data_IF_168838969208
#
_entry.id   IF_168838969208
#
_cell.length_a   1.000
_cell.length_b   1.000
_cell.length_c   1.000
_cell.angle_alpha   90.00
_cell.angle_beta   90.00
_cell.angle_gamma   90.00
#
_symmetry.space_group_name_H-M   'P 1'
#
loop_
_entity.id
_entity.type
_entity.pdbx_description
1 polymer ?
#
# COMPACT_ATOMS: atom_id res chain seq x y z
N UNK A 1 37.44 -39.46 -2.06
CA UNK A 1 35.93 -39.59 -2.65
C UNK A 1 35.45 -38.20 -1.53
N UNK A 2 35.06 -37.26 -2.40
CA UNK A 2 34.26 -35.91 -1.75
C UNK A 2 32.72 -36.19 -1.89
N UNK A 3 32.08 -36.18 -0.83
CA UNK A 3 30.49 -36.45 -0.94
C UNK A 3 29.72 -35.02 -1.61
N UNK A 4 28.71 -35.30 -2.47
CA UNK A 4 27.78 -34.21 -3.37
C UNK A 4 27.04 -33.83 -2.15
N UNK A 5 26.88 -32.80 -1.39
CA UNK A 5 25.86 -32.44 -0.71
C UNK A 5 24.27 -31.79 -1.70
N UNK A 6 23.61 -32.25 -0.96
CA UNK A 6 22.10 -31.86 -1.80
C UNK A 6 21.96 -30.87 -2.12
N UNK A 7 21.61 -30.02 -2.45
CA UNK A 7 20.88 -28.77 -2.77
C UNK A 7 19.60 -28.67 -3.16
N UNK A 8 19.24 -28.37 -1.68
CA UNK A 8 17.68 -27.86 -1.72
C UNK A 8 17.44 -27.26 -2.24
N UNK A 9 16.57 -27.55 -3.58
CA UNK A 9 16.31 -26.60 -4.58
C UNK A 9 14.60 -25.88 -3.73
N UNK A 10 14.93 -24.82 -3.63
CA UNK A 10 14.03 -23.75 -2.57
C UNK A 10 12.80 -24.45 -3.94
N UNK A 11 11.34 -24.88 -3.40
CA UNK A 11 10.49 -24.59 -3.97
C UNK A 11 9.65 -23.19 -3.38
N UNK A 12 9.36 -22.31 -3.86
CA UNK A 12 8.35 -21.46 -3.37
C UNK A 12 6.92 -21.88 -2.97
N UNK A 13 6.57 -22.09 -2.30
CA UNK A 13 4.76 -22.38 -1.72
C UNK A 13 4.09 -21.70 -2.88
N UNK A 14 3.50 -22.00 -3.83
CA UNK A 14 2.59 -21.39 -4.72
C UNK A 14 1.15 -21.89 -3.56
N UNK A 15 1.45 -20.54 -2.70
CA UNK A 15 0.33 -19.70 -2.34
C UNK A 15 -0.63 -19.55 -3.12
N UNK A 16 -1.74 -20.43 -3.66
CA UNK A 16 -2.83 -19.70 -4.59
C UNK A 16 -3.19 -18.16 -4.69
N UNK A 17 -3.57 -17.38 -5.52
CA UNK A 17 -3.92 -15.86 -4.63
C UNK A 17 -4.92 -15.60 -3.95
N UNK A 18 -4.22 -15.69 -2.99
CA UNK A 18 -5.12 -14.75 -1.86
C UNK A 18 -5.83 -13.76 -2.45
N UNK A 19 -7.14 -13.71 -2.43
CA UNK A 19 -7.52 -12.14 -2.99
C UNK A 19 -7.66 -11.02 -2.54
N UNK A 20 -6.47 -10.56 -3.32
CA UNK A 20 -5.43 -9.42 -2.78
C UNK A 20 -6.83 -8.38 -2.87
N UNK A 21 -7.13 -7.61 -1.58
CA UNK A 21 -7.51 -6.55 -1.91
C UNK A 21 -6.95 -5.57 -2.31
N UNK A 22 -7.90 -5.02 -3.44
CA UNK A 22 -7.10 -4.03 -4.40
C UNK A 22 -7.15 -2.96 -3.86
N UNK A 23 -6.38 -1.61 -4.05
CA UNK A 23 -6.64 0.02 -3.11
C UNK A 23 -7.92 0.10 -3.89
N UNK A 24 -8.80 0.23 -4.38
CA UNK A 24 -9.97 0.50 -4.71
C UNK A 24 -10.87 -0.33 -3.71
N UNK A 25 -10.91 -1.33 -3.45
CA UNK A 25 -11.98 -2.03 -2.78
C UNK A 25 -11.91 -1.45 -1.25
N UNK A 26 -10.27 -0.82 -0.50
CA UNK A 26 -10.30 -0.37 0.49
C UNK A 26 -10.69 0.91 0.41
N UNK A 27 -10.52 1.79 -0.73
CA UNK A 27 -11.00 3.58 -0.96
C UNK A 27 -12.61 2.92 -0.69
N UNK A 28 -13.67 2.20 -1.62
CA UNK A 28 -14.83 1.96 -0.95
C UNK A 28 -15.28 2.18 0.16
N UNK A 29 -14.16 1.22 1.32
CA UNK A 29 -14.78 1.24 2.41
C UNK A 29 -14.34 2.66 2.65
N UNK A 30 -13.51 3.42 2.87
CA UNK A 30 -13.41 4.70 3.39
C UNK A 30 -14.97 5.75 3.10
N UNK A 31 -15.00 5.96 1.91
CA UNK A 31 -16.55 6.64 1.52
C UNK A 31 -17.57 6.19 2.34
N UNK A 32 -17.45 5.00 2.50
CA UNK A 32 -18.88 4.18 3.42
C UNK A 32 -18.67 4.40 4.60
N UNK A 33 -17.69 5.54 5.11
CA UNK A 33 -17.32 5.80 6.48
C UNK A 33 -16.85 4.69 7.73
N UNK A 34 -16.16 3.51 6.96
CA UNK A 34 -16.00 2.62 7.80
C UNK A 34 -14.22 2.45 7.73
N UNK A 35 -13.40 3.71 7.41
CA UNK A 35 -12.34 4.15 7.61
C UNK A 35 -11.87 3.37 9.51
N UNK A 36 -12.55 4.60 10.19
CA UNK A 36 -12.13 4.67 11.50
C UNK A 36 -12.75 3.43 12.66
N UNK A 37 -13.87 3.03 11.97
CA UNK A 37 -14.42 1.60 13.01
C UNK A 37 -14.23 0.60 11.73
N UNK A 38 -13.77 0.12 10.97
CA UNK A 38 -13.72 -1.12 10.34
C UNK A 38 -12.50 -1.61 10.06
N UNK A 39 -11.91 -0.32 9.42
CA UNK A 39 -10.16 -0.47 8.37
C UNK A 39 -9.18 -0.65 10.15
N UNK A 40 -9.43 0.65 10.76
CA UNK A 40 -8.05 1.24 11.57
C UNK A 40 -8.45 0.01 12.78
N UNK A 41 -9.53 -0.11 13.37
CA UNK A 41 -9.36 -1.36 14.27
C UNK A 41 -8.95 -2.76 14.10
N UNK A 42 -8.63 -2.84 12.86
CA UNK A 42 -7.78 -4.70 12.55
C UNK A 42 -6.71 -3.83 12.67
N UNK A 43 -5.66 -2.39 12.58
CA UNK A 43 -4.75 -2.78 12.60
C UNK A 43 -4.01 -3.51 14.01
N UNK A 44 -3.01 -3.75 13.90
CA UNK A 44 -2.21 -4.09 15.61
C UNK A 44 -2.31 -2.96 15.87
N UNK A 45 -2.50 -2.29 17.25
CA UNK A 45 -2.52 -1.64 18.39
C UNK A 45 -2.01 -2.19 19.59
N UNK A 46 -0.56 -1.88 20.37
CA UNK A 46 -0.34 -1.58 21.55
C UNK A 46 -1.14 -1.69 22.53
N UNK A 47 -1.64 -2.36 23.72
CA UNK A 47 -2.38 -2.43 24.81
C UNK A 47 -2.42 -0.80 25.25
N UNK A 48 -1.72 -0.30 25.46
CA UNK A 48 -1.85 1.56 25.94
C UNK A 48 -2.34 2.01 25.08
N UNK A 49 -2.27 1.50 23.36
CA UNK A 49 -3.10 2.73 22.81
C UNK A 49 -4.14 2.11 22.02
N UNK A 50 -5.06 0.63 22.61
CA UNK A 50 -5.92 0.34 22.72
C UNK A 50 -6.99 1.31 23.98
N UNK A 51 -6.65 1.87 25.11
CA UNK A 51 -7.28 2.65 25.66
C UNK A 51 -7.79 4.21 24.97
N UNK A 52 -7.43 4.46 24.04
CA UNK A 52 -7.84 5.69 23.22
C UNK A 52 -8.42 5.83 22.77
N UNK A 53 -9.82 6.63 22.63
CA UNK A 53 -10.54 6.71 22.08
C UNK A 53 -10.93 8.19 21.43
N UNK A 54 -11.62 8.18 20.32
CA UNK A 54 -12.43 9.63 19.34
C UNK A 54 -11.14 9.73 19.15
N UNK A 55 -10.82 11.43 18.62
CA UNK A 55 -9.78 12.06 17.94
C UNK A 55 -8.17 11.46 18.49
N UNK A 56 -7.94 11.23 19.97
CA UNK A 56 -6.68 10.29 20.05
C UNK A 56 -6.55 9.36 19.91
N UNK A 57 -7.29 8.68 19.54
CA UNK A 57 -7.26 7.06 18.85
C UNK A 57 -6.83 7.18 17.22
N UNK A 58 -7.56 7.99 16.39
CA UNK A 58 -7.87 8.57 14.80
C UNK A 58 -5.84 8.79 15.06
N UNK A 59 -5.72 9.78 15.77
CA UNK A 59 -4.48 10.67 15.67
C UNK A 59 -3.06 9.53 15.96
N UNK A 60 -3.11 8.13 16.64
CA UNK A 60 -2.22 7.29 17.39
C UNK A 60 -2.84 6.72 16.00
N UNK A 61 -3.47 5.96 15.65
CA UNK A 61 -3.44 4.68 14.05
C UNK A 61 -3.22 5.27 13.25
N UNK A 62 -3.51 7.02 13.01
CA UNK A 62 -3.48 7.48 11.55
C UNK A 62 -2.10 7.29 10.57
N UNK A 63 -0.64 7.32 11.22
CA UNK A 63 0.28 6.99 10.13
C UNK A 63 0.13 5.45 10.02
N UNK A 64 -0.43 4.58 10.70
CA UNK A 64 -0.05 3.18 10.56
C UNK A 64 -1.15 3.01 9.97
N UNK A 65 -2.15 3.70 9.66
CA UNK A 65 -3.25 3.73 8.45
C UNK A 65 -2.47 4.24 6.63
N UNK A 66 -1.92 5.15 6.97
CA UNK A 66 -1.04 5.98 5.96
C UNK A 66 -0.18 4.87 5.44
N UNK A 67 0.79 3.99 6.57
CA UNK A 67 1.79 3.44 6.13
C UNK A 67 1.55 2.18 5.04
N UNK A 68 -0.01 1.85 5.43
CA UNK A 68 -0.61 0.25 5.08
C UNK A 68 -1.12 0.56 3.88
N UNK A 69 -1.86 1.94 3.50
CA UNK A 69 -2.35 2.17 2.28
C UNK A 69 -1.22 2.37 1.43
N UNK A 70 -0.05 3.44 2.01
CA UNK A 70 1.29 3.90 0.81
C UNK A 70 2.05 1.91 0.36
N UNK A 71 1.95 1.54 1.19
CA UNK A 71 2.10 -0.23 0.97
C UNK A 71 1.77 -0.91 -0.03
N UNK A 72 -0.01 -1.16 0.24
CA UNK A 72 -0.58 -1.33 -0.83
C UNK A 72 -0.22 -0.61 -2.65
N UNK A 73 -0.38 0.52 -2.13
CA UNK A 73 -0.16 1.09 -3.65
C UNK A 73 1.29 0.90 -4.62
N UNK A 74 2.34 1.24 -3.24
CA UNK A 74 3.34 0.66 -3.80
C UNK A 74 3.52 -0.81 -4.72
N UNK A 75 3.34 -2.00 -3.58
CA UNK A 75 2.68 -3.21 -4.40
C UNK A 75 1.99 -3.06 -5.77
N UNK A 76 1.04 -2.79 -5.98
CA UNK A 76 0.21 -2.18 -7.25
C UNK A 76 0.83 -1.87 -8.05
N UNK A 77 1.50 -0.86 -7.76
CA UNK A 77 2.46 0.24 -8.72
C UNK A 77 3.56 -1.71 -9.00
N UNK A 78 4.03 -2.17 -8.53
CA UNK A 78 4.88 -2.87 -8.76
C UNK A 78 4.21 -4.00 -9.31
N UNK A 79 3.69 -4.40 -9.52
CA UNK A 79 2.27 -5.98 -10.17
C UNK A 79 1.87 -4.98 -11.36
N UNK A 80 1.92 -3.56 -11.70
CA UNK A 80 1.70 -3.09 -12.85
C UNK A 80 2.85 -2.66 -13.74
N UNK A 81 3.90 -2.72 -13.44
CA UNK A 81 5.40 -2.95 -13.81
C UNK A 81 5.34 -1.33 -14.18
N UNK A 82 5.03 -0.31 -12.93
CA UNK A 82 5.10 0.96 -13.34
C UNK A 82 6.26 1.35 -12.10
N UNK A 83 6.47 0.57 -11.29
CA UNK A 83 7.52 0.69 -10.02
C UNK A 83 8.93 0.40 -10.48
N UNK A 84 9.82 0.80 -10.74
CA UNK A 84 11.15 -0.30 -10.81
C UNK A 84 12.12 0.09 -9.75
N UNK A 85 12.69 -0.88 -8.92
CA UNK A 85 13.92 -1.08 -8.03
C UNK A 85 14.63 -0.13 -8.16
N UNK A 86 14.93 1.14 -7.44
CA UNK A 86 16.02 1.76 -7.24
C UNK A 86 17.13 1.13 -6.55
N UNK A 87 18.17 0.28 -6.95
CA UNK A 87 19.05 -0.55 -6.78
C UNK A 87 20.97 0.12 -7.09
N UNK A 88 20.35 1.53 -6.80
CA UNK A 88 21.74 2.45 -6.31
C UNK A 88 22.52 1.58 -5.02
N UNK A 89 23.03 1.04 -4.60
CA UNK A 89 24.05 0.85 -3.97
C UNK A 89 24.80 1.98 -2.98
N UNK A 90 24.34 3.04 -3.26
CA UNK A 90 25.21 3.81 -2.23
C UNK A 90 23.92 5.18 -1.61
N UNK A 91 22.93 4.37 -1.94
CA UNK A 91 21.46 5.47 -1.58
C UNK A 91 20.83 4.35 -0.97
N UNK A 92 19.66 5.31 -0.16
CA UNK A 92 18.33 4.53 0.54
C UNK A 92 17.84 3.53 -0.95
N UNK A 93 17.34 2.43 -0.54
CA UNK A 93 16.64 1.84 -1.41
C UNK A 93 15.36 1.98 -1.89
N UNK A 94 15.14 2.05 -2.61
CA UNK A 94 13.73 2.77 -3.29
C UNK A 94 13.28 2.42 -4.10
N UNK A 95 11.97 2.60 -4.64
CA UNK A 95 11.55 2.29 -5.94
C UNK A 95 10.78 4.05 -6.85
N UNK A 96 11.73 3.99 -7.95
CA UNK A 96 11.26 4.86 -8.93
C UNK A 96 10.34 4.87 -9.23
N UNK A 97 9.27 5.68 -9.09
CA UNK A 97 7.93 6.04 -9.57
C UNK A 97 7.63 7.29 -10.57
N UNK A 98 6.41 7.12 -11.56
CA UNK A 98 6.13 7.82 -12.65
C UNK A 98 6.14 9.17 -11.68
N UNK A 99 6.04 10.61 -12.55
CA UNK A 99 6.27 11.74 -11.58
C UNK A 99 5.32 12.57 -11.19
N UNK A 100 3.99 11.78 -11.51
CA UNK A 100 2.58 12.45 -10.97
C UNK A 100 2.63 11.71 -10.06
N UNK A 101 3.12 10.00 -9.25
CA UNK A 101 2.95 9.38 -7.91
C UNK A 101 4.16 10.17 -7.98
N UNK A 102 5.58 10.29 -7.24
CA UNK A 102 6.06 11.03 -7.19
C UNK A 102 5.96 12.42 -6.17
N UNK A 103 5.04 13.31 -7.16
CA UNK A 103 4.78 14.34 -6.56
C UNK A 103 3.57 14.18 -5.72
N UNK A 104 2.80 13.13 -6.13
CA UNK A 104 0.53 13.51 -5.81
C UNK A 104 0.51 12.40 -4.67
N UNK A 105 1.64 11.36 -4.67
CA UNK A 105 0.95 9.94 -3.51
C UNK A 105 1.09 10.29 -2.20
N UNK A 106 1.71 11.11 -1.73
CA UNK A 106 1.80 10.86 -0.12
C UNK A 106 0.51 12.42 0.26
N UNK A 107 0.09 13.49 -0.70
CA UNK A 107 -0.72 14.13 -0.48
C UNK A 107 -2.05 13.58 -0.63
N UNK A 108 -2.00 12.85 -1.49
CA UNK A 108 -3.13 12.18 -1.81
C UNK A 108 -3.43 10.65 -0.81
N UNK A 109 -2.63 10.46 -0.52
CA UNK A 109 -2.88 9.41 0.52
C UNK A 109 -3.45 10.28 2.37
N UNK A 110 -2.52 11.29 2.69
CA UNK A 110 -2.70 12.35 3.68
C UNK A 110 -4.38 12.36 3.03
N UNK A 111 -4.58 12.98 2.50
CA UNK A 111 -6.09 13.10 2.14
C UNK A 111 -7.30 12.27 2.07
N UNK A 112 -6.85 10.85 2.08
CA UNK A 112 -7.54 9.44 2.10
C UNK A 112 -7.69 9.19 3.30
N UNK A 113 -6.60 9.56 4.47
CA UNK A 113 -6.80 9.06 6.10
C UNK A 113 -6.94 10.65 6.56
N UNK A 114 -7.19 11.38 6.18
CA UNK A 114 -7.85 12.31 7.11
C UNK A 114 -8.93 12.23 7.63
N UNK A 115 -9.19 13.18 8.71
CA UNK A 115 -10.65 12.80 9.67
C UNK A 115 -11.72 12.70 9.23
N UNK A 116 -11.99 13.88 8.42
CA UNK A 116 -13.08 13.46 7.01
C UNK A 116 -12.13 13.07 5.65
N UNK A 117 -12.38 11.81 5.47
CA UNK A 117 -11.32 11.38 4.03
C UNK A 117 -11.83 11.59 2.90
N UNK A 118 -10.97 11.82 2.20
CA UNK A 118 -11.03 12.45 0.74
C UNK A 118 -10.06 11.50 0.07
N UNK A 119 -11.15 10.57 -1.04
CA UNK A 119 -10.18 9.60 -1.66
C UNK A 119 -10.27 10.34 -3.28
N UNK A 120 -10.51 11.22 -3.47
CA UNK A 120 -11.01 11.52 -5.02
C UNK A 120 -9.55 11.82 -5.52
N UNK A 121 -8.51 12.46 -4.66
CA UNK A 121 -7.06 12.22 -5.36
C UNK A 121 -6.55 11.46 -5.26
N UNK A 122 -6.18 10.45 -4.67
CA UNK A 122 -5.96 8.85 -4.67
C UNK A 122 -6.35 8.08 -5.85
N UNK A 123 -8.10 7.94 -5.86
CA UNK A 123 -8.67 7.51 -7.19
C UNK A 123 -8.17 7.96 -8.87
N UNK A 124 -7.88 9.49 -8.95
CA UNK A 124 -6.86 10.34 -9.83
C UNK A 124 -5.97 9.56 -10.39
N UNK A 125 -5.25 9.74 -9.43
CA UNK A 125 -3.62 8.70 -9.60
C UNK A 125 -4.11 7.28 -10.00
N UNK A 126 -5.09 6.80 -9.83
CA UNK A 126 -5.04 5.47 -9.97
C UNK A 126 -5.53 4.80 -10.87
N UNK A 127 -6.44 5.83 -11.59
CA UNK A 127 -6.95 5.45 -12.96
C UNK A 127 -6.19 6.12 -14.37
N UNK A 128 -5.32 7.12 -13.86
CA UNK A 128 -4.18 7.32 -14.56
C UNK A 128 -3.37 6.32 -14.74
N UNK A 129 -3.13 5.37 -14.06
CA UNK A 129 -2.39 4.04 -14.09
C UNK A 129 -3.24 3.25 -15.20
N UNK A 130 -4.28 3.43 -14.94
CA UNK A 130 -4.98 2.13 -15.82
C UNK A 130 -5.10 2.75 -17.43
N UNK A 131 -5.30 4.12 -17.79
CA UNK A 131 -5.16 4.50 -19.24
C UNK A 131 -3.78 4.31 -19.48
N UNK A 132 -3.10 4.46 -19.12
CA UNK A 132 -1.29 4.40 -19.57
C UNK A 132 -1.07 3.12 -20.01
N UNK A 133 -2.12 1.92 -19.63
CA UNK A 133 -2.03 0.37 -20.35
C UNK A 133 -2.66 0.48 -21.50
N UNK A 134 -3.34 1.52 -21.98
CA UNK A 134 -3.59 1.06 -23.49
C UNK A 134 -2.88 1.68 -24.09
N UNK A 135 -1.70 1.32 -24.78
CA UNK A 135 -0.70 0.71 -25.74
C UNK A 135 -0.92 -0.43 -26.51
N UNK A 136 -2.35 -0.50 -27.61
CA UNK A 136 -2.39 -1.42 -28.35
C UNK A 136 -1.30 -1.27 -29.47
N UNK A 137 -0.78 -2.18 -29.60
CA UNK A 137 0.06 -2.21 -31.20
C UNK A 137 -0.14 -2.57 -31.91
#
# INVERSE_FOLDING_TARGET
>A
MPGRRARHRFRPRREGPARRREPVDLLDTFDRGLLWTEVADRLPKPDQAARLTGASARNFIRPRVFDALAGMIHLRLTESGRAEPDIAWSGQPGLVLPESWEEGMDSAVDAAVADTPDTAPLRALLADLSDSGTVVG
#
